data_IF_220100916915
#
_entry.id   IF_220100916915
#
_cell.length_a   1.000
_cell.length_b   1.000
_cell.length_c   1.000
_cell.angle_alpha   90.00
_cell.angle_beta   90.00
_cell.angle_gamma   90.00
#
_symmetry.space_group_name_H-M   'P 1'
#
loop_
_entity.id
_entity.type
_entity.pdbx_description
1 polymer ?
#
# COMPACT_ATOMS: atom_id res chain seq x y z
N UNK A 1 11.93 -23.51 -1.87
CA UNK A 1 13.09 -24.57 -2.62
C UNK A 1 13.52 -23.36 -3.58
N UNK A 2 14.71 -22.71 -4.22
CA UNK A 2 14.93 -22.26 -5.45
C UNK A 2 15.85 -22.86 -5.44
N UNK A 3 15.49 -23.84 -7.25
CA UNK A 3 15.89 -24.59 -8.39
C UNK A 3 16.52 -23.49 -9.01
N UNK A 4 18.16 -23.96 -9.21
CA UNK A 4 18.99 -23.18 -10.16
C UNK A 4 18.61 -21.95 -10.28
N UNK A 5 18.40 -20.84 -8.86
CA UNK A 5 18.26 -19.52 -9.45
C UNK A 5 17.27 -18.88 -9.68
N UNK A 6 16.24 -19.17 -9.89
CA UNK A 6 15.29 -19.34 -10.51
C UNK A 6 13.89 -19.20 -9.39
N UNK A 7 13.29 -18.35 -9.07
CA UNK A 7 12.24 -17.83 -8.22
C UNK A 7 11.27 -19.34 -8.21
N UNK A 8 10.49 -19.89 -7.51
CA UNK A 8 10.18 -21.04 -7.73
C UNK A 8 8.41 -20.23 -8.19
N UNK A 9 7.56 -21.48 -8.87
CA UNK A 9 6.44 -20.96 -9.63
C UNK A 9 5.17 -20.65 -8.84
N UNK A 10 5.29 -21.38 -7.69
CA UNK A 10 4.15 -20.85 -6.02
C UNK A 10 4.88 -21.01 -4.80
N UNK A 11 5.52 -20.05 -4.82
CA UNK A 11 6.21 -19.66 -3.02
C UNK A 11 4.71 -19.45 -2.03
N UNK A 12 5.35 -20.43 -1.50
CA UNK A 12 4.73 -20.24 0.10
C UNK A 12 5.42 -19.94 1.01
N UNK A 13 5.48 -18.52 1.48
CA UNK A 13 6.13 -18.71 2.75
C UNK A 13 5.14 -18.17 4.25
N UNK A 14 5.76 -18.68 5.39
CA UNK A 14 5.59 -18.09 6.32
C UNK A 14 6.27 -17.72 7.85
N UNK A 15 6.47 -16.46 7.90
CA UNK A 15 6.94 -15.87 9.03
C UNK A 15 6.46 -15.55 10.30
N UNK A 16 7.02 -16.05 11.51
CA UNK A 16 6.16 -15.82 12.51
C UNK A 16 7.01 -15.48 13.71
N UNK A 17 6.74 -14.39 14.63
CA UNK A 17 7.51 -13.78 15.62
C UNK A 17 8.20 -12.10 14.99
N UNK A 18 7.65 -12.06 14.18
CA UNK A 18 8.58 -10.24 13.60
C UNK A 18 8.07 -9.26 14.71
N UNK A 19 9.08 -8.68 15.34
CA UNK A 19 8.62 -7.62 16.12
C UNK A 19 9.40 -6.05 15.74
N UNK A 20 8.86 -5.33 15.66
CA UNK A 20 8.96 -3.81 15.30
C UNK A 20 9.67 -3.11 16.15
N UNK A 21 10.77 -2.71 16.12
CA UNK A 21 11.23 -2.01 17.25
C UNK A 21 11.91 -0.99 15.98
N UNK A 22 11.32 0.16 16.91
CA UNK A 22 11.75 1.70 16.34
C UNK A 22 12.96 2.34 17.19
N UNK A 23 14.24 2.73 16.54
CA UNK A 23 15.07 3.57 16.87
C UNK A 23 15.21 5.12 16.93
N UNK A 24 14.97 5.56 18.24
CA UNK A 24 14.34 6.83 18.59
C UNK A 24 15.97 8.03 18.82
N UNK A 25 17.18 7.18 18.10
CA UNK A 25 18.12 7.69 18.46
C UNK A 25 18.49 8.19 20.07
N UNK A 26 17.86 8.32 20.73
CA UNK A 26 18.28 8.20 22.10
C UNK A 26 17.91 6.54 22.56
N UNK A 27 19.20 6.48 23.52
CA UNK A 27 19.30 4.85 23.89
C UNK A 27 18.12 4.43 24.86
N UNK A 28 17.68 5.39 25.64
CA UNK A 28 16.91 4.96 26.56
C UNK A 28 15.72 4.79 26.21
N UNK A 29 15.05 5.85 25.27
CA UNK A 29 13.63 5.81 24.74
C UNK A 29 13.85 3.85 23.80
N UNK A 30 14.65 4.00 22.88
CA UNK A 30 14.97 3.15 22.39
C UNK A 30 14.55 1.37 22.72
N UNK A 31 15.46 1.33 24.03
CA UNK A 31 15.42 0.64 25.77
C UNK A 31 13.70 0.55 25.63
N UNK A 32 13.27 1.51 26.16
CA UNK A 32 11.77 0.93 26.42
C UNK A 32 10.84 1.05 25.79
N UNK A 33 11.22 1.16 24.22
CA UNK A 33 10.00 0.62 23.08
C UNK A 33 10.19 -1.02 23.04
N UNK A 34 11.67 -1.54 23.31
CA UNK A 34 11.95 -2.92 22.98
C UNK A 34 11.31 -3.81 24.30
N UNK A 35 10.87 -2.75 25.50
CA UNK A 35 10.59 -3.79 26.39
C UNK A 35 9.07 -3.68 25.87
N UNK A 36 8.67 -2.51 25.69
CA UNK A 36 6.80 -2.22 25.77
C UNK A 36 6.55 -3.23 24.54
N UNK A 37 7.38 -3.58 23.15
CA UNK A 37 6.88 -4.29 22.37
C UNK A 37 7.07 -5.91 22.28
N UNK A 38 7.71 -6.22 23.65
CA UNK A 38 7.97 -7.66 24.14
C UNK A 38 6.60 -7.99 23.68
N UNK A 39 6.57 -9.37 23.19
CA UNK A 39 5.66 -9.95 22.64
C UNK A 39 4.51 -9.61 21.78
N UNK A 40 4.45 -8.56 21.02
CA UNK A 40 3.80 -7.48 20.23
C UNK A 40 4.44 -8.25 18.92
N UNK A 41 3.97 -9.60 18.76
CA UNK A 41 4.58 -10.20 17.15
C UNK A 41 3.36 -9.94 16.03
N UNK A 42 4.44 -9.74 14.61
CA UNK A 42 3.37 -10.04 13.64
C UNK A 42 3.65 -11.50 12.94
N UNK A 43 2.84 -11.67 12.31
CA UNK A 43 2.89 -12.98 11.63
C UNK A 43 2.70 -12.74 10.24
N UNK A 44 3.53 -12.83 9.23
CA UNK A 44 3.40 -13.16 7.41
C UNK A 44 3.14 -14.12 7.00
N UNK A 45 1.77 -14.54 6.61
CA UNK A 45 1.89 -14.89 5.01
C UNK A 45 1.95 -15.27 3.45
N UNK A 46 2.52 -15.12 3.14
CA UNK A 46 2.86 -14.99 1.51
C UNK A 46 2.27 -16.21 0.93
N UNK A 47 1.31 -15.97 0.05
CA UNK A 47 1.06 -17.08 -1.27
C UNK A 47 0.89 -16.45 -2.10
N UNK A 48 1.83 -17.48 -3.53
CA UNK A 48 1.92 -16.64 -4.93
C UNK A 48 1.72 -17.41 -5.76
N UNK A 49 0.90 -17.57 -7.19
CA UNK A 49 1.02 -18.69 -8.25
C UNK A 49 1.85 -17.89 -9.52
N UNK A 50 2.39 -18.56 -10.20
CA UNK A 50 2.91 -17.92 -11.39
C UNK A 50 2.45 -18.78 -12.83
N UNK A 51 1.58 -18.66 -13.61
CA UNK A 51 1.06 -19.27 -14.37
C UNK A 51 1.98 -18.78 -15.94
N UNK A 52 2.70 -19.67 -16.50
CA UNK A 52 3.56 -19.96 -17.12
C UNK A 52 2.97 -19.24 -18.55
N UNK A 53 1.53 -19.98 -18.83
CA UNK A 53 1.04 -20.03 -20.09
C UNK A 53 0.65 -18.56 -20.57
N UNK A 54 -0.31 -18.18 -19.59
CA UNK A 54 -0.89 -16.88 -19.26
C UNK A 54 0.18 -15.51 -19.22
N UNK A 55 1.51 -15.82 -18.61
CA UNK A 55 2.80 -14.83 -18.27
C UNK A 55 2.20 -14.10 -17.01
N UNK A 56 1.42 -14.84 -15.99
CA UNK A 56 0.56 -13.99 -14.95
C UNK A 56 1.12 -14.43 -13.65
N UNK A 57 1.36 -13.98 -12.40
CA UNK A 57 1.27 -13.89 -11.64
C UNK A 57 -0.04 -13.44 -10.69
N UNK A 58 -0.38 -14.33 -9.97
CA UNK A 58 -1.66 -14.15 -8.91
C UNK A 58 -0.75 -14.42 -7.39
N UNK A 59 -1.11 -12.94 -6.71
CA UNK A 59 -0.30 -12.99 -5.18
C UNK A 59 -2.03 -13.34 -4.73
N UNK A 60 -1.95 -14.53 -4.22
CA UNK A 60 -3.19 -15.58 -3.60
C UNK A 60 -3.50 -14.62 -2.38
N UNK A 61 -2.53 -14.39 -1.68
CA UNK A 61 -2.73 -13.74 -0.39
C UNK A 61 -1.25 -13.16 0.17
N UNK A 62 -1.23 -12.15 0.83
CA UNK A 62 -0.37 -11.22 1.76
C UNK A 62 -0.65 -10.76 3.11
N UNK A 63 -1.15 -11.75 3.82
CA UNK A 63 -1.54 -11.43 5.41
C UNK A 63 -0.54 -10.81 6.15
N UNK A 64 -0.66 -9.92 6.97
CA UNK A 64 0.30 -9.46 8.33
C UNK A 64 -1.16 -9.31 9.01
N UNK A 65 -0.72 -9.93 10.14
CA UNK A 65 -1.49 -10.23 11.36
C UNK A 65 -0.60 -9.78 12.73
N UNK A 66 -1.37 -8.96 13.66
CA UNK A 66 -0.58 -7.70 13.64
C UNK A 66 -1.67 -8.11 15.52
N UNK A 67 -1.43 -7.75 16.95
CA UNK A 67 -1.39 -8.02 18.01
C UNK A 67 -3.01 -7.22 17.57
N UNK A 68 -4.04 -7.99 18.70
CA UNK A 68 -5.36 -7.55 18.94
C UNK A 68 -6.21 -7.26 18.14
N UNK A 69 -6.25 -8.53 17.19
CA UNK A 69 -6.91 -8.95 15.72
C UNK A 69 -7.09 -7.89 14.89
N UNK A 70 -6.41 -7.32 14.71
CA UNK A 70 -5.76 -6.41 13.59
C UNK A 70 -4.91 -6.75 12.89
N UNK A 71 -5.54 -6.62 11.09
CA UNK A 71 -4.22 -7.44 9.75
C UNK A 71 -4.49 -6.46 9.01
N UNK A 72 -4.15 -6.80 7.99
CA UNK A 72 -3.63 -6.35 6.84
C UNK A 72 -3.64 -7.61 5.47
N UNK A 73 -4.49 -7.64 4.83
CA UNK A 73 -4.72 -8.75 3.81
C UNK A 73 -4.25 -7.93 2.34
N UNK A 74 -3.51 -8.85 1.84
CA UNK A 74 -3.49 -8.09 0.06
C UNK A 74 -3.05 -9.51 -1.14
N UNK A 75 -3.93 -9.03 -1.95
CA UNK A 75 -3.98 -9.60 -3.25
C UNK A 75 -3.84 -9.00 -4.15
N UNK A 76 -3.18 -9.69 -5.49
CA UNK A 76 -3.18 -9.12 -6.72
C UNK A 76 -2.91 -9.94 -7.80
N UNK A 77 -3.34 -9.26 -9.22
CA UNK A 77 -3.15 -9.74 -10.17
C UNK A 77 -2.08 -8.99 -11.04
N UNK A 78 -0.65 -9.94 -11.73
CA UNK A 78 0.38 -8.75 -12.32
C UNK A 78 -0.08 -9.64 -14.23
N UNK A 79 -0.10 -9.32 -14.84
CA UNK A 79 0.35 -9.79 -16.39
C UNK A 79 1.73 -9.53 -16.81
N UNK A 80 2.27 -10.03 -17.42
CA UNK A 80 3.52 -9.39 -18.29
C UNK A 80 4.76 -10.11 -17.72
N UNK A 81 4.52 -10.75 -16.32
CA UNK A 81 5.68 -11.48 -15.52
C UNK A 81 5.98 -12.77 -16.72
N UNK A 82 7.11 -12.75 -16.39
CA UNK A 82 8.39 -14.09 -17.37
C UNK A 82 9.20 -14.22 -15.82
N UNK A 83 8.69 -15.62 -15.46
CA UNK A 83 10.08 -15.93 -14.37
C UNK A 83 10.81 -17.11 -15.07
N UNK A 84 10.66 -17.78 -16.37
CA UNK A 84 11.26 -18.61 -16.35
C UNK A 84 12.92 -18.76 -17.33
N UNK A 85 13.03 -17.43 -16.76
CA UNK A 85 14.50 -17.52 -16.66
C UNK A 85 15.04 -16.35 -15.83
N UNK A 86 16.25 -15.76 -15.42
CA UNK A 86 16.56 -14.32 -15.07
C UNK A 86 16.92 -13.35 -16.13
N UNK A 87 17.35 -13.78 -17.26
CA UNK A 87 16.92 -12.64 -18.11
C UNK A 87 15.96 -12.14 -18.44
N UNK A 88 14.87 -13.55 -18.59
CA UNK A 88 13.45 -13.02 -18.87
C UNK A 88 12.24 -12.30 -17.78
N UNK A 89 13.03 -12.70 -16.54
CA UNK A 89 12.66 -11.51 -15.34
C UNK A 89 13.27 -10.26 -15.44
N UNK A 90 14.30 -10.08 -16.20
CA UNK A 90 14.54 -8.25 -16.30
C UNK A 90 14.16 -7.42 -17.62
N UNK A 91 13.46 -8.59 -18.07
CA UNK A 91 12.79 -7.98 -19.86
C UNK A 91 11.55 -7.77 -19.11
N UNK A 92 11.28 -8.56 -18.18
CA UNK A 92 9.91 -8.58 -18.42
C UNK A 92 8.98 -7.61 -17.23
N UNK A 93 10.36 -6.79 -16.47
CA UNK A 93 10.12 -5.73 -15.89
C UNK A 93 9.49 -4.72 -16.48
N UNK A 94 9.95 -4.29 -17.67
CA UNK A 94 9.21 -3.24 -18.49
C UNK A 94 8.14 -3.74 -19.16
N UNK A 95 7.39 -4.50 -18.75
CA UNK A 95 6.18 -5.06 -19.47
C UNK A 95 4.68 -5.39 -18.29
N UNK A 96 5.19 -5.62 -16.88
CA UNK A 96 4.81 -6.30 -15.68
C UNK A 96 3.62 -4.90 -15.85
N UNK A 97 2.39 -5.47 -15.48
CA UNK A 97 0.92 -4.63 -15.34
C UNK A 97 0.18 -5.09 -14.15
N UNK A 98 0.06 -4.41 -13.45
CA UNK A 98 -0.96 -4.91 -12.19
C UNK A 98 -2.18 -4.56 -12.84
N UNK A 99 -3.36 -5.45 -12.83
CA UNK A 99 -4.45 -5.53 -13.83
C UNK A 99 -5.47 -5.36 -12.19
N UNK A 100 -5.32 -6.04 -11.02
CA UNK A 100 -6.18 -6.03 -9.93
C UNK A 100 -5.07 -6.06 -8.70
N UNK A 101 -5.93 -5.46 -7.46
CA UNK A 101 -5.46 -5.40 -6.06
C UNK A 101 -6.45 -5.58 -5.62
N UNK A 102 -6.71 -6.21 -4.34
CA UNK A 102 -7.38 -5.72 -3.56
C UNK A 102 -6.91 -6.11 -2.18
N UNK A 103 -6.84 -4.67 -1.39
CA UNK A 103 -6.07 -4.39 0.37
C UNK A 103 -7.46 -4.46 0.82
N UNK A 104 -7.64 -5.46 2.37
CA UNK A 104 -8.24 -5.21 3.23
C UNK A 104 -7.52 -5.43 4.85
N UNK A 105 -7.71 -3.93 5.62
CA UNK A 105 -7.00 -3.55 6.60
C UNK A 105 -8.23 -3.22 7.40
N UNK A 106 -8.09 -4.08 8.71
CA UNK A 106 -8.84 -3.61 10.04
C UNK A 106 -7.92 -3.54 11.15
N UNK A 107 -8.15 -2.31 10.90
CA UNK A 107 -7.17 -1.43 12.44
C UNK A 107 -8.07 -1.03 13.51
N UNK A 108 -7.83 -1.83 14.80
CA UNK A 108 -8.12 -0.73 16.09
C UNK A 108 -7.06 -0.08 16.48
N UNK A 109 -5.87 -0.23 16.17
CA UNK A 109 -4.47 0.04 17.10
C UNK A 109 -3.60 0.04 15.66
N UNK A 110 -3.46 -0.52 14.80
CA UNK A 110 -2.44 -0.83 13.67
C UNK A 110 -2.09 0.28 13.32
N UNK A 111 -2.61 1.53 12.80
CA UNK A 111 -2.38 2.35 12.34
C UNK A 111 -1.69 3.28 13.53
N UNK A 112 -2.30 3.10 14.83
CA UNK A 112 -1.73 4.30 15.62
C UNK A 112 -0.22 4.01 16.43
N UNK A 113 0.06 2.29 16.10
CA UNK A 113 1.01 1.78 16.73
C UNK A 113 2.62 1.34 15.96
N UNK A 114 1.82 1.37 14.70
CA UNK A 114 2.69 0.95 13.21
C UNK A 114 2.73 2.00 12.28
N UNK A 115 2.10 3.39 11.78
CA UNK A 115 1.72 4.17 10.81
C UNK A 115 2.12 5.80 11.47
N UNK A 116 1.30 5.87 12.37
CA UNK A 116 1.06 7.20 13.43
C UNK A 116 2.36 8.43 13.02
N UNK A 117 3.22 7.12 13.50
CA UNK A 117 4.91 7.87 13.88
C UNK A 117 5.57 8.44 12.84
N UNK A 118 6.08 7.03 11.86
CA UNK A 118 6.87 7.94 10.60
C UNK A 118 5.54 8.36 9.90
N UNK A 119 4.53 8.83 9.78
CA UNK A 119 3.79 9.74 9.06
C UNK A 119 3.55 10.97 9.44
N UNK A 120 3.70 10.38 11.26
CA UNK A 120 3.89 11.88 11.97
C UNK A 120 5.65 12.59 11.53
N UNK A 121 6.45 11.92 11.51
CA UNK A 121 7.77 12.73 11.41
C UNK A 121 7.92 13.04 9.65
N UNK A 122 7.03 12.45 8.76
CA UNK A 122 7.16 12.72 7.60
C UNK A 122 6.50 14.17 7.26
N UNK A 123 5.12 14.02 7.99
CA UNK A 123 3.96 15.29 7.53
C UNK A 123 4.07 16.62 8.89
N UNK A 124 4.71 16.20 9.88
CA UNK A 124 4.81 17.19 11.44
C UNK A 124 5.86 17.68 12.09
N UNK A 125 6.98 16.86 11.19
CA UNK A 125 8.29 17.14 12.22
C UNK A 125 9.23 18.60 12.51
N UNK A 126 8.31 19.72 11.59
CA UNK A 126 8.74 20.42 11.45
C UNK A 126 7.54 21.39 12.11
N UNK A 127 6.43 21.37 12.44
CA UNK A 127 5.23 21.60 12.69
C UNK A 127 5.23 22.30 14.46
N UNK A 128 5.35 23.75 14.69
CA UNK A 128 5.39 24.49 15.95
C UNK A 128 3.74 24.31 16.29
N UNK A 129 3.04 23.96 15.50
CA UNK A 129 1.35 23.37 15.79
C UNK A 129 0.96 21.91 14.77
N UNK A 130 1.44 20.81 15.63
CA UNK A 130 0.75 20.08 14.77
C UNK A 130 -0.85 19.56 14.50
N UNK A 131 -1.34 20.28 15.67
CA UNK A 131 -2.72 20.01 15.41
C UNK A 131 -3.12 20.89 14.09
N UNK A 132 -2.89 22.16 14.05
CA UNK A 132 -3.25 23.08 12.83
C UNK A 132 -2.64 22.64 11.63
N UNK A 133 -1.95 21.58 11.72
CA UNK A 133 -0.78 21.48 10.57
C UNK A 133 -2.01 20.00 9.81
N UNK A 134 -2.43 19.33 10.78
CA UNK A 134 -3.20 18.07 10.83
C UNK A 134 -4.40 18.92 10.16
N UNK A 135 -5.20 19.86 10.55
CA UNK A 135 -6.52 20.28 9.83
C UNK A 135 -5.57 20.56 8.04
N UNK A 136 -4.76 21.32 8.24
CA UNK A 136 -4.51 22.02 6.62
C UNK A 136 -4.03 20.98 5.68
N UNK A 137 -3.27 19.65 6.14
CA UNK A 137 -3.73 18.45 5.67
C UNK A 137 -4.46 17.59 5.31
N UNK A 138 -5.63 17.82 5.89
CA UNK A 138 -7.34 17.06 5.66
C UNK A 138 -8.13 18.03 4.79
N UNK A 139 -7.85 19.55 5.00
CA UNK A 139 -8.07 20.35 3.83
C UNK A 139 -7.93 20.01 2.45
N UNK A 140 -5.94 19.92 2.24
CA UNK A 140 -5.74 19.15 1.28
C UNK A 140 -5.95 18.06 0.62
N UNK A 141 -6.24 17.10 1.82
CA UNK A 141 -6.48 15.72 0.92
C UNK A 141 -7.86 15.42 0.50
N UNK A 142 -8.97 16.85 1.11
CA UNK A 142 -10.46 16.91 0.52
C UNK A 142 -10.00 17.16 -0.94
N UNK A 143 -9.17 18.46 -1.02
CA UNK A 143 -9.15 18.86 -2.21
C UNK A 143 -8.61 18.24 -3.33
N UNK A 144 -8.16 17.66 -3.26
CA UNK A 144 -6.83 16.31 -4.00
C UNK A 144 -8.30 14.83 -4.26
N UNK A 145 -9.01 14.73 -3.31
CA UNK A 145 -10.16 13.92 -3.29
C UNK A 145 -11.24 14.00 -4.36
N UNK A 146 -11.53 15.64 -4.24
CA UNK A 146 -12.62 16.45 -4.90
C UNK A 146 -12.26 16.72 -6.61
N UNK A 147 -10.72 16.35 -7.22
CA UNK A 147 -10.54 16.42 -7.98
C UNK A 147 -10.30 15.01 -8.77
N UNK A 148 -10.32 14.04 -8.06
CA UNK A 148 -10.25 12.79 -8.78
C UNK A 148 -11.43 12.62 -9.59
N UNK A 149 -11.30 12.23 -11.03
CA UNK A 149 -12.47 12.37 -11.89
C UNK A 149 -13.64 11.07 -11.51
N UNK A 150 -14.93 11.08 -11.48
CA UNK A 150 -15.76 9.86 -11.12
C UNK A 150 -15.50 8.46 -12.03
N UNK A 151 -14.57 8.32 -13.21
CA UNK A 151 -14.34 7.21 -13.76
C UNK A 151 -13.19 5.97 -12.87
N UNK A 152 -12.48 7.43 -12.32
CA UNK A 152 -11.33 6.74 -11.48
C UNK A 152 -11.53 6.92 -9.94
N UNK A 153 -12.59 7.31 -9.19
CA UNK A 153 -12.80 6.97 -8.12
C UNK A 153 -14.35 7.39 -7.87
N UNK A 154 -15.39 6.35 -7.92
CA UNK A 154 -16.48 6.35 -8.14
C UNK A 154 -17.21 7.32 -6.85
N UNK A 155 -18.32 7.85 -6.94
CA UNK A 155 -18.69 8.92 -6.12
C UNK A 155 -18.91 8.55 -4.29
N UNK A 156 -19.38 7.05 -3.96
CA UNK A 156 -19.13 6.35 -2.74
C UNK A 156 -17.97 5.94 -2.23
N UNK A 157 -17.21 5.44 -3.12
CA UNK A 157 -15.59 5.50 -2.76
C UNK A 157 -15.29 6.87 -2.22
N UNK A 158 -15.49 8.24 -2.90
CA UNK A 158 -15.07 9.25 -2.47
C UNK A 158 -15.30 9.60 -0.95
N UNK A 159 -17.17 9.10 -0.91
CA UNK A 159 -17.51 9.51 0.37
C UNK A 159 -16.77 8.81 1.82
N UNK A 160 -16.70 7.24 1.45
CA UNK A 160 -15.48 6.63 2.54
C UNK A 160 -14.30 7.01 2.64
N UNK A 161 -13.70 7.43 1.30
CA UNK A 161 -12.18 7.84 1.55
C UNK A 161 -12.38 9.14 2.26
N UNK A 162 -13.39 10.13 2.68
CA UNK A 162 -13.37 11.38 2.66
C UNK A 162 -13.80 11.38 4.35
N UNK A 163 -14.89 9.92 4.77
CA UNK A 163 -14.88 9.61 6.16
C UNK A 163 -13.59 9.20 6.89
N UNK A 164 -12.46 8.40 6.03
CA UNK A 164 -11.33 7.83 6.53
C UNK A 164 -10.78 9.22 6.72
N UNK A 165 -10.49 10.04 6.11
CA UNK A 165 -9.89 11.06 6.37
C UNK A 165 -10.29 11.94 7.23
N UNK A 166 -11.46 12.02 8.01
CA UNK A 166 -12.47 12.73 8.55
C UNK A 166 -11.63 12.36 10.33
N UNK A 167 -11.46 11.06 9.88
CA UNK A 167 -11.07 10.33 11.25
C UNK A 167 -9.45 10.26 11.71
N UNK A 168 -9.03 11.03 10.80
CA UNK A 168 -7.31 11.11 10.88
C UNK A 168 -7.01 12.50 12.20
N UNK A 169 -6.00 11.75 12.73
CA UNK A 169 -5.02 10.98 12.92
C UNK A 169 -5.07 9.87 13.47
N UNK A 170 -6.23 9.38 13.76
CA UNK A 170 -6.93 8.25 14.67
C UNK A 170 -7.94 7.17 13.93
N UNK A 171 -7.70 6.75 13.01
CA UNK A 171 -8.32 6.10 11.96
C UNK A 171 -8.94 4.58 12.62
N UNK A 172 -9.92 4.22 12.73
CA UNK A 172 -10.14 2.91 13.29
C UNK A 172 -11.45 2.42 12.39
N UNK A 173 -11.12 1.09 12.06
CA UNK A 173 -12.41 0.66 11.28
C UNK A 173 -11.92 -0.29 10.39
N UNK A 174 -12.79 -0.67 9.63
CA UNK A 174 -12.28 -1.76 8.44
C UNK A 174 -11.86 -0.86 6.83
N UNK A 175 -11.03 -1.18 5.98
CA UNK A 175 -10.53 -0.62 5.21
C UNK A 175 -10.70 -1.42 3.93
N UNK A 176 -11.36 -1.51 2.83
CA UNK A 176 -11.19 -2.39 1.71
C UNK A 176 -10.87 -1.01 0.58
N UNK A 177 -9.79 -1.60 0.19
CA UNK A 177 -9.15 -0.88 -1.52
C UNK A 177 -9.21 -1.90 -2.61
N UNK A 178 -9.75 -1.73 -3.62
CA UNK A 178 -10.07 -2.52 -4.38
C UNK A 178 -9.71 -1.83 -5.65
N UNK A 179 -8.25 -2.36 -6.34
CA UNK A 179 -8.09 -1.53 -7.50
C UNK A 179 -8.48 -2.50 -8.75
N UNK A 180 -8.74 -2.27 -9.88
CA UNK A 180 -9.00 -2.40 -11.44
C UNK A 180 -8.45 -1.95 -12.37
N UNK A 181 -7.72 -2.25 -13.36
CA UNK A 181 -7.35 -1.37 -14.74
C UNK A 181 -7.34 -2.26 -15.68
N UNK A 182 -7.52 -1.67 -16.62
CA UNK A 182 -8.01 -2.11 -17.97
C UNK A 182 -7.41 -0.98 -19.04
N UNK A 183 -6.49 -1.38 -19.66
CA UNK A 183 -5.17 -2.10 -19.43
C UNK A 183 -4.25 -2.04 -17.81
N UNK A 184 -3.94 -2.93 -17.32
CA UNK A 184 -3.34 -2.80 -16.64
C UNK A 184 -2.67 -1.74 -16.12
N UNK A 185 -1.99 -1.71 -14.83
CA UNK A 185 -0.92 -0.36 -14.66
C UNK A 185 0.64 -1.03 -14.61
N UNK A 186 1.50 -0.31 -15.20
CA UNK A 186 2.95 -0.65 -14.99
C UNK A 186 3.67 0.05 -15.16
N UNK A 187 4.91 -0.24 -15.33
CA UNK A 187 6.05 1.28 -15.28
C UNK A 187 6.03 1.94 -17.13
N UNK A 188 5.54 1.10 -17.69
CA UNK A 188 5.46 1.97 -19.08
C UNK A 188 4.62 3.15 -18.97
N UNK A 189 3.58 3.25 -18.22
CA UNK A 189 2.70 3.62 -17.97
C UNK A 189 2.93 5.21 -17.62
N UNK A 190 4.04 5.19 -16.72
CA UNK A 190 4.85 6.09 -15.68
C UNK A 190 6.16 6.67 -16.40
N UNK A 191 6.27 6.31 -17.38
CA UNK A 191 8.10 6.30 -17.79
C UNK A 191 8.06 7.59 -18.82
N UNK A 192 6.96 8.31 -18.97
CA UNK A 192 6.64 9.44 -19.81
C UNK A 192 6.68 10.63 -18.22
N UNK A 193 6.13 10.60 -17.43
CA UNK A 193 5.55 11.24 -16.44
C UNK A 193 7.43 11.32 -15.83
N UNK A 194 8.13 10.01 -15.41
CA UNK A 194 9.59 9.75 -14.56
C UNK A 194 10.49 10.84 -16.06
N UNK A 195 10.21 10.67 -17.05
CA UNK A 195 11.41 11.36 -18.26
C UNK A 195 11.11 13.13 -18.31
N UNK A 196 9.87 13.52 -17.42
CA UNK A 196 9.92 15.19 -17.41
C UNK A 196 10.93 15.91 -16.51
N UNK A 197 11.55 16.77 -17.32
CA UNK A 197 12.83 17.75 -16.23
C UNK A 197 11.50 18.87 -16.07
N UNK A 198 11.36 18.80 -14.43
CA UNK A 198 10.70 19.01 -13.71
C UNK A 198 9.22 19.26 -13.00
N UNK A 199 9.46 17.53 -13.03
CA UNK A 199 8.35 16.78 -12.23
C UNK A 199 7.21 17.02 -12.92
N UNK A 200 6.11 16.55 -12.01
CA UNK A 200 4.66 16.60 -12.49
C UNK A 200 4.26 18.20 -11.33
N UNK A 201 3.37 18.84 -12.29
CA UNK A 201 3.36 20.32 -12.05
C UNK A 201 1.66 20.43 -11.63
N UNK A 202 0.79 19.42 -12.93
CA UNK A 202 -0.78 19.23 -12.90
C UNK A 202 -0.82 17.98 -12.62
N UNK A 203 -1.71 17.96 -11.53
CA UNK A 203 -2.68 16.98 -11.33
C UNK A 203 -3.44 15.97 -12.14
N UNK A 204 -3.53 16.53 -13.06
CA UNK A 204 -4.38 16.23 -14.01
C UNK A 204 -3.18 15.40 -15.12
N UNK A 205 -2.17 15.07 -15.48
CA UNK A 205 -1.17 14.44 -15.37
C UNK A 205 -1.05 12.74 -15.24
N UNK A 206 -1.43 13.29 -13.96
CA UNK A 206 -1.31 11.62 -13.21
C UNK A 206 -2.26 10.92 -13.56
N UNK A 207 -3.80 11.79 -13.69
CA UNK A 207 -4.88 11.04 -13.81
C UNK A 207 -4.74 10.53 -15.67
N UNK A 208 -4.28 10.59 -16.14
CA UNK A 208 -3.87 10.18 -17.69
C UNK A 208 -3.15 9.52 -17.80
N UNK A 209 -1.66 9.03 -16.62
CA UNK A 209 -1.14 7.66 -16.84
C UNK A 209 -2.19 6.80 -15.99
N UNK A 210 -3.46 7.12 -14.91
CA UNK A 210 -4.20 6.34 -14.55
C UNK A 210 -5.31 5.77 -15.42
N UNK A 211 -5.38 6.37 -16.70
CA UNK A 211 -6.49 6.25 -17.38
C UNK A 211 -7.22 4.52 -17.53
N UNK A 212 -8.55 4.43 -17.12
CA UNK A 212 -8.97 3.28 -17.36
C UNK A 212 -8.44 2.20 -15.74
N UNK A 213 -8.17 3.15 -14.97
CA UNK A 213 -7.88 2.36 -13.01
C UNK A 213 -9.33 3.06 -12.73
N UNK A 214 -9.90 2.12 -11.57
CA UNK A 214 -11.21 2.25 -10.88
C UNK A 214 -10.53 2.22 -9.78
N UNK A 215 -10.71 2.61 -8.59
CA UNK A 215 -10.81 2.44 -7.31
C UNK A 215 -11.81 2.58 -6.43
N UNK A 216 -12.11 1.14 -6.11
CA UNK A 216 -13.17 1.10 -5.03
C UNK A 216 -12.59 1.05 -3.60
N UNK A 217 -13.14 2.14 -2.75
CA UNK A 217 -13.36 2.05 -1.74
C UNK A 217 -14.41 1.96 -0.25
N UNK A 218 -13.82 1.03 0.67
CA UNK A 218 -15.07 0.96 1.43
C UNK A 218 -14.56 1.22 3.04
N UNK A 219 -14.82 2.12 3.61
CA UNK A 219 -14.55 2.61 4.80
C UNK A 219 -15.61 1.91 6.11
N UNK A 220 -15.29 1.29 7.14
CA UNK A 220 -16.77 0.74 7.88
C UNK A 220 -15.81 1.52 9.17
N UNK A 221 -16.26 2.73 9.94
CA UNK A 221 -15.82 2.93 11.05
C UNK A 221 -16.19 2.02 12.11
N UNK A 222 -15.01 2.10 13.51
CA UNK A 222 -15.36 1.05 14.26
C UNK A 222 -16.30 1.86 15.71
#
# INVERSE_FOLDING_TARGET
FVTEGLPPTAPTLRVDGITINQDFGDKTLSYLNRIQNKGRTIEVLFDADWDAGHRRLSINALNLSFPDDDHVQFSAEIEGVDLSSRNNILMSAGSLAITRTVTDIRSKRTFQDYLLQPLGFALLYRSDDPEARVAELKDVGRAYIAMVPDDILPQKSQADLLSLLDQMPDPSGRLVIETTATPGIGPARFATLAMRRGGITDPAQIFEALRGLVLNITFEPL
#
